data_IF_469191097161
#
_entry.id   IF_469191097161
#
_cell.length_a   1.000
_cell.length_b   1.000
_cell.length_c   1.000
_cell.angle_alpha   90.00
_cell.angle_beta   90.00
_cell.angle_gamma   90.00
#
_symmetry.space_group_name_H-M   'P 1'
#
loop_
_entity.id
_entity.type
_entity.pdbx_description
1 polymer ?
#
# COMPACT_ATOMS: atom_id res chain seq x y z
N UNK A 1 -27.80 2.56 17.55
CA UNK A 1 -27.11 3.67 17.08
C UNK A 1 -27.19 4.17 15.63
N UNK A 2 -27.85 5.29 15.15
CA UNK A 2 -27.74 5.55 13.96
C UNK A 2 -26.79 5.46 13.23
N UNK A 3 -26.49 5.44 12.05
CA UNK A 3 -25.34 5.40 11.43
C UNK A 3 -24.66 6.36 11.12
N UNK A 4 -24.03 6.69 11.37
CA UNK A 4 -22.30 7.76 11.56
C UNK A 4 -22.32 7.98 10.42
N UNK A 5 -22.33 9.32 10.56
CA UNK A 5 -22.57 9.62 8.83
C UNK A 5 -20.91 10.58 8.46
N UNK A 6 -20.19 10.15 7.54
CA UNK A 6 -18.66 10.44 7.33
C UNK A 6 -18.53 12.17 7.56
N UNK A 7 -19.84 12.84 7.05
CA UNK A 7 -19.79 14.61 7.02
C UNK A 7 -19.79 15.07 8.60
N UNK A 8 -20.14 14.06 9.59
CA UNK A 8 -20.39 14.64 11.47
C UNK A 8 -18.69 14.39 11.44
N UNK A 9 -17.72 13.38 11.22
CA UNK A 9 -17.17 13.17 11.15
C UNK A 9 -15.71 14.36 11.07
N UNK A 10 -16.24 14.89 10.20
CA UNK A 10 -15.24 16.13 9.72
C UNK A 10 -15.65 17.60 10.34
N UNK A 11 -17.22 17.25 10.34
CA UNK A 11 -17.42 18.91 11.45
C UNK A 11 -16.80 18.95 12.73
N UNK A 12 -16.66 17.58 13.40
CA UNK A 12 -16.24 17.60 14.74
C UNK A 12 -14.69 17.47 14.85
N UNK A 13 -13.98 17.00 14.08
CA UNK A 13 -12.60 16.96 13.62
C UNK A 13 -11.48 17.65 13.33
N UNK A 14 -12.72 18.76 13.43
CA UNK A 14 -11.44 20.38 12.66
C UNK A 14 -11.25 20.70 13.93
N UNK A 15 -10.38 19.81 14.90
CA UNK A 15 -8.76 20.39 15.48
C UNK A 15 -8.24 20.99 14.80
N UNK A 16 -7.69 22.60 15.07
CA UNK A 16 -7.08 23.61 14.67
C UNK A 16 -5.52 22.31 14.24
N UNK A 17 -5.18 21.84 12.93
CA UNK A 17 -3.95 20.90 12.72
C UNK A 17 -3.09 22.36 12.65
N UNK A 18 -1.54 21.94 13.01
CA UNK A 18 -0.10 22.87 13.24
C UNK A 18 -0.15 22.96 11.90
N UNK A 19 -0.58 21.83 10.93
CA UNK A 19 -0.23 22.16 9.40
C UNK A 19 -1.66 21.24 8.56
N UNK A 20 -1.37 21.75 7.62
CA UNK A 20 -2.26 21.83 6.31
C UNK A 20 -1.89 20.04 5.43
N UNK A 21 -0.90 19.45 6.24
CA UNK A 21 0.08 18.52 5.29
C UNK A 21 -1.24 17.01 5.36
N UNK A 22 -1.24 16.08 4.61
CA UNK A 22 -1.76 15.42 4.73
C UNK A 22 -1.48 14.12 3.87
N UNK A 23 -1.99 13.01 4.75
CA UNK A 23 -0.94 11.83 4.21
C UNK A 23 -2.49 11.11 3.92
N UNK A 24 -2.45 10.38 2.74
CA UNK A 24 -3.80 9.44 2.31
C UNK A 24 -3.08 7.87 2.30
N UNK A 25 -4.37 7.36 2.74
CA UNK A 25 -3.92 6.11 3.23
C UNK A 25 -4.74 5.35 2.44
N UNK A 26 -4.14 4.07 1.53
CA UNK A 26 -5.61 3.54 0.64
C UNK A 26 -5.15 1.84 1.51
N UNK A 27 -6.35 1.05 2.26
CA UNK A 27 -6.32 -0.26 2.87
C UNK A 27 -6.77 -0.82 1.66
N UNK A 28 -5.98 -2.20 1.37
CA UNK A 28 -6.48 -3.29 0.58
C UNK A 28 -6.60 -4.74 1.77
N UNK A 29 -8.04 -4.63 2.24
CA UNK A 29 -7.61 -6.04 3.36
C UNK A 29 -7.43 -7.06 2.28
N UNK A 30 -7.14 -7.09 1.38
CA UNK A 30 -7.30 -9.22 0.65
C UNK A 30 -5.72 -9.17 1.18
N UNK A 31 -5.97 -10.95 0.99
CA UNK A 31 -4.96 -11.60 0.77
C UNK A 31 -5.15 -12.43 0.04
N UNK A 32 -4.13 -13.47 -0.53
CA UNK A 32 -4.25 -14.36 -1.35
C UNK A 32 -3.85 -15.74 -0.28
N UNK A 33 -3.19 -15.98 0.70
CA UNK A 33 -3.15 -16.89 1.83
C UNK A 33 -3.08 -15.94 3.05
N UNK A 34 -3.14 -16.46 4.29
CA UNK A 34 -2.88 -16.16 5.53
C UNK A 34 -1.81 -16.56 5.95
N UNK A 35 -0.74 -15.71 6.23
CA UNK A 35 0.41 -15.89 7.32
C UNK A 35 0.21 -16.57 8.19
N UNK A 36 1.23 -17.39 8.96
CA UNK A 36 0.39 -17.79 10.24
C UNK A 36 0.64 -16.69 11.35
N UNK A 37 1.56 -15.79 11.40
CA UNK A 37 2.06 -14.81 11.85
C UNK A 37 1.02 -13.37 12.21
N UNK A 38 0.22 -13.89 11.11
CA UNK A 38 -0.18 -12.44 10.99
C UNK A 38 -1.23 -11.77 11.41
N UNK A 39 -1.20 -11.13 12.87
CA UNK A 39 -1.97 -10.07 13.74
C UNK A 39 -3.44 -9.78 13.06
N UNK A 40 -3.37 -9.88 12.34
CA UNK A 40 -4.28 -8.72 11.08
C UNK A 40 -5.15 -9.47 10.63
N UNK A 41 -6.84 -8.94 10.49
CA UNK A 41 -7.73 -9.23 10.31
C UNK A 41 -7.50 -8.82 8.25
N UNK A 42 -7.73 -9.79 7.78
CA UNK A 42 -7.28 -10.03 6.10
C UNK A 42 -8.78 -10.84 5.47
N UNK A 43 -9.04 -10.65 4.33
CA UNK A 43 -10.38 -11.44 3.49
C UNK A 43 -9.29 -11.88 2.34
N UNK A 44 -9.46 -13.63 2.60
CA UNK A 44 -8.75 -14.71 1.48
C UNK A 44 -9.76 -14.07 0.53
N UNK A 45 -8.87 -13.99 -0.84
CA UNK A 45 -9.16 -14.16 -1.95
C UNK A 45 -8.21 -15.07 -2.29
N UNK A 46 -9.00 -16.15 -3.82
CA UNK A 46 -8.79 -16.89 -4.70
C UNK A 46 -7.36 -16.32 -5.72
N UNK A 47 -7.38 -15.15 -6.29
CA UNK A 47 -6.97 -14.96 -7.15
C UNK A 47 -6.60 -12.80 -7.35
N UNK A 48 -5.51 -12.41 -7.90
CA UNK A 48 -5.85 -11.00 -7.90
C UNK A 48 -7.03 -10.43 -8.73
N UNK A 49 -7.47 -11.65 -9.45
CA UNK A 49 -9.05 -10.65 -10.56
C UNK A 49 -10.11 -10.39 -9.45
N UNK A 50 -10.14 -11.20 -8.32
CA UNK A 50 -11.03 -10.48 -7.45
C UNK A 50 -10.52 -9.60 -6.81
N UNK A 51 -9.56 -9.12 -6.45
CA UNK A 51 -9.74 -7.04 -6.40
C UNK A 51 -9.71 -6.45 -7.67
N UNK A 52 -10.03 -6.64 -8.75
CA UNK A 52 -10.37 -5.84 -10.08
C UNK A 52 -11.79 -5.07 -9.54
N UNK A 53 -11.72 -3.89 -9.73
CA UNK A 53 -13.02 -2.59 -9.59
C UNK A 53 -13.01 -2.21 -7.90
N UNK A 54 -11.52 -2.75 -7.11
CA UNK A 54 -11.05 -2.04 -5.97
C UNK A 54 -11.07 -0.56 -6.02
N UNK A 55 -10.52 -0.31 -7.19
CA UNK A 55 -9.65 1.22 -7.31
C UNK A 55 -10.88 2.22 -7.88
N UNK A 56 -12.02 1.03 -8.08
CA UNK A 56 -13.20 2.68 -8.62
C UNK A 56 -13.94 2.62 -7.69
N UNK A 57 -13.96 1.58 -6.67
CA UNK A 57 -14.53 1.11 -5.06
C UNK A 57 -13.64 2.83 -4.38
N UNK A 58 -12.45 2.67 -4.45
CA UNK A 58 -11.42 3.73 -3.81
C UNK A 58 -11.89 4.42 -4.83
N UNK A 59 -12.09 5.48 -5.58
CA UNK A 59 -11.71 6.41 -6.60
C UNK A 59 -13.29 6.99 -6.25
N UNK A 60 -14.24 5.94 -6.10
CA UNK A 60 -15.73 6.62 -6.12
C UNK A 60 -15.59 7.27 -4.57
N UNK A 61 -15.25 6.45 -3.45
CA UNK A 61 -15.20 7.02 -2.26
C UNK A 61 -14.07 8.74 -2.15
N UNK A 62 -12.99 8.47 -2.65
CA UNK A 62 -12.33 9.49 -2.81
C UNK A 62 -13.20 10.90 -3.13
N UNK A 63 -13.86 10.40 -4.44
CA UNK A 63 -14.69 11.89 -4.97
C UNK A 63 -16.05 12.06 -3.99
N UNK A 64 -16.13 11.38 -3.22
CA UNK A 64 -17.51 11.74 -2.19
C UNK A 64 -16.66 12.82 -1.24
N UNK A 65 -15.26 12.51 -0.53
CA UNK A 65 -14.82 13.61 -0.20
C UNK A 65 -13.95 14.87 -0.76
N UNK A 66 -14.12 14.35 -2.05
CA UNK A 66 -13.73 16.16 -2.80
C UNK A 66 -15.16 16.48 -2.75
N UNK A 67 -16.37 16.64 -3.21
CA UNK A 67 -17.38 16.77 -3.23
C UNK A 67 -17.40 17.72 -1.95
N UNK A 68 -17.17 17.52 -0.49
CA UNK A 68 -17.24 18.02 0.65
C UNK A 68 -16.45 19.42 0.60
N UNK A 69 -15.55 19.23 -0.39
CA UNK A 69 -14.76 20.43 -0.57
C UNK A 69 -13.23 20.99 0.51
N UNK A 70 -13.74 19.36 1.41
CA UNK A 70 -11.97 19.11 2.51
C UNK A 70 -10.94 19.63 1.50
N UNK A 71 -10.79 18.26 0.82
CA UNK A 71 -9.51 18.01 0.14
C UNK A 71 -8.61 19.38 0.26
N UNK A 72 -9.13 20.56 -1.12
CA UNK A 72 -8.68 21.47 -1.63
C UNK A 72 -8.02 22.41 -0.25
N UNK A 73 -8.44 22.41 1.01
CA UNK A 73 -7.26 22.89 2.59
C UNK A 73 -6.09 22.42 2.68
N UNK A 74 -5.67 20.62 1.77
CA UNK A 74 -4.61 20.41 2.47
C UNK A 74 -3.18 20.44 1.32
N UNK A 75 -2.44 19.95 1.59
CA UNK A 75 -1.28 19.72 1.01
C UNK A 75 -0.70 17.96 0.77
N UNK A 76 -0.94 17.53 -0.21
CA UNK A 76 -0.66 16.10 0.13
C UNK A 76 1.01 15.99 -0.18
N UNK A 77 1.55 15.60 1.12
CA UNK A 77 2.86 14.96 1.55
C UNK A 77 2.65 13.83 0.97
N UNK A 78 2.15 12.08 1.25
CA UNK A 78 2.28 10.99 1.09
C UNK A 78 1.27 10.42 0.16
N UNK A 79 1.22 9.60 -0.13
CA UNK A 79 0.12 8.30 -0.65
C UNK A 79 0.41 6.91 -0.24
N UNK A 80 0.00 6.42 0.76
CA UNK A 80 0.88 4.75 0.99
C UNK A 80 -0.78 3.79 0.62
N UNK A 81 -0.18 2.72 -0.06
CA UNK A 81 -1.11 1.70 0.00
C UNK A 81 -0.49 0.62 0.21
N UNK A 82 -1.04 0.43 1.34
CA UNK A 82 -1.12 -0.85 1.90
C UNK A 82 -2.29 -1.79 3.07
N UNK A 83 -2.35 -2.59 3.72
CA UNK A 83 -3.11 -3.26 4.47
C UNK A 83 -2.73 -4.92 4.80
N UNK A 84 -3.56 -5.47 3.78
CA UNK A 84 -3.08 -7.28 3.63
C UNK A 84 -2.27 -7.56 2.98
N UNK A 85 -2.33 -7.17 1.53
CA UNK A 85 -1.41 -7.35 0.11
C UNK A 85 -1.87 -5.93 -0.93
N UNK A 86 -1.09 -5.09 -0.19
CA UNK A 86 -1.24 -4.14 -1.25
C UNK A 86 -0.58 -4.38 -2.89
N UNK A 87 0.36 -4.99 -2.79
CA UNK A 87 0.39 -5.76 -4.37
C UNK A 87 -0.08 -6.48 -5.21
N UNK A 88 -0.84 -7.02 -4.88
CA UNK A 88 -2.08 -7.37 -5.46
C UNK A 88 -2.96 -6.43 -6.55
N UNK A 89 -3.11 -5.13 -6.68
CA UNK A 89 -3.88 -4.10 -7.21
C UNK A 89 -2.76 -4.34 -8.64
N UNK A 90 -3.52 -3.85 -9.35
CA UNK A 90 -2.55 -4.03 -10.58
C UNK A 90 -2.11 -2.36 -10.83
N UNK A 91 -0.87 -2.58 -11.64
CA UNK A 91 -0.31 -1.17 -11.77
C UNK A 91 -0.94 0.33 -12.07
N UNK A 92 -1.64 -0.34 -13.59
CA UNK A 92 -2.99 1.22 -13.76
C UNK A 92 -3.64 1.36 -12.75
N UNK A 93 -4.19 0.20 -11.75
CA UNK A 93 -5.55 0.84 -10.56
C UNK A 93 -4.88 1.75 -9.67
N UNK A 94 -3.57 1.28 -9.67
CA UNK A 94 -2.49 2.17 -8.73
C UNK A 94 -2.47 3.69 -9.21
N UNK A 95 -1.79 3.52 -10.70
CA UNK A 95 -1.65 4.53 -11.60
C UNK A 95 -2.91 5.81 -11.47
N UNK A 96 -4.33 4.92 -11.61
CA UNK A 96 -5.62 5.81 -11.59
C UNK A 96 -5.57 6.68 -10.44
N UNK A 97 -5.67 5.57 -9.16
CA UNK A 97 -5.59 5.88 -8.00
C UNK A 97 -5.08 7.31 -7.69
N UNK A 98 -3.71 6.85 -8.18
CA UNK A 98 -3.06 8.21 -7.81
C UNK A 98 -3.34 9.27 -8.36
N UNK A 99 -3.27 9.29 -9.80
CA UNK A 99 -3.66 10.17 -10.65
C UNK A 99 -4.84 11.29 -10.04
N UNK A 100 -6.30 10.54 -9.72
CA UNK A 100 -7.44 11.06 -9.03
C UNK A 100 -6.91 11.48 -7.94
N UNK A 101 -6.27 11.11 -6.85
CA UNK A 101 -5.54 11.98 -5.05
C UNK A 101 -5.02 13.17 -6.02
N UNK A 102 -4.31 13.07 -6.90
CA UNK A 102 -3.88 14.49 -7.48
C UNK A 102 -4.35 15.27 -7.66
N UNK A 103 -5.49 15.05 -8.54
CA UNK A 103 -6.60 16.13 -9.19
C UNK A 103 -6.91 16.81 -8.01
N UNK A 104 -7.36 16.00 -7.14
CA UNK A 104 -8.00 16.92 -5.70
C UNK A 104 -7.41 17.36 -4.58
N UNK A 105 -5.96 17.45 -4.17
CA UNK A 105 -5.18 18.02 -3.62
C UNK A 105 -4.25 18.56 -3.73
N UNK A 106 -3.83 19.59 -3.45
CA UNK A 106 -2.43 20.53 -3.74
C UNK A 106 -1.73 19.60 -3.20
N UNK A 107 -0.63 19.23 -4.42
CA UNK A 107 0.53 19.04 -4.36
C UNK A 107 2.22 19.62 -5.36
N UNK A 108 2.92 18.81 -4.77
CA UNK A 108 4.01 19.75 -5.50
C UNK A 108 5.23 17.78 -5.78
N UNK A 109 5.99 18.10 -6.75
CA UNK A 109 6.43 16.83 -7.52
C UNK A 109 7.37 16.09 -6.34
N UNK A 110 7.52 16.48 -4.60
CA UNK A 110 7.98 15.57 -3.63
C UNK A 110 7.00 14.67 -3.09
N UNK A 111 6.01 14.34 -3.72
CA UNK A 111 4.94 13.98 -3.08
C UNK A 111 5.66 12.23 -3.15
N UNK A 112 5.88 11.69 -2.28
CA UNK A 112 6.29 10.06 -1.71
C UNK A 112 4.75 9.25 -2.06
N UNK A 113 5.03 8.20 -2.77
CA UNK A 113 3.66 7.32 -3.38
C UNK A 113 4.28 5.95 -2.96
N UNK A 114 3.82 5.51 -1.81
CA UNK A 114 4.68 4.39 -1.33
C UNK A 114 3.66 2.88 -1.43
N UNK A 115 4.16 1.68 -1.56
CA UNK A 115 3.11 0.65 -1.98
C UNK A 115 3.90 -0.27 -0.92
N UNK A 116 2.75 -1.44 -0.16
CA UNK A 116 3.45 -2.37 0.75
C UNK A 116 3.58 -3.56 -0.89
N UNK A 117 4.25 -4.38 -0.40
CA UNK A 117 4.48 -5.88 -1.50
C UNK A 117 4.69 -6.68 -1.25
N UNK A 118 4.68 -7.89 -1.64
CA UNK A 118 4.79 -9.43 -0.51
C UNK A 118 5.94 -9.91 -2.26
N UNK A 119 6.98 -10.42 -1.78
CA UNK A 119 8.55 -10.34 -2.45
C UNK A 119 7.78 -11.91 -3.54
N UNK A 120 6.93 -12.58 -2.69
CA UNK A 120 6.08 -14.03 -4.09
C UNK A 120 4.89 -13.17 -5.12
N UNK A 121 4.60 -12.11 -4.68
CA UNK A 121 3.53 -11.37 -5.75
C UNK A 121 4.32 -10.56 -6.72
N UNK A 122 5.35 -10.50 -6.35
CA UNK A 122 5.71 -9.49 -7.54
C UNK A 122 7.17 -9.80 -8.41
N UNK A 123 7.50 -9.58 -9.78
CA UNK A 123 8.48 -9.15 -10.15
C UNK A 123 9.00 -7.63 -10.77
N UNK A 124 10.00 -7.98 -11.92
CA UNK A 124 10.73 -7.15 -12.52
C UNK A 124 9.76 -6.15 -13.12
N UNK A 125 9.06 -6.64 -14.13
CA UNK A 125 8.05 -6.13 -15.02
C UNK A 125 6.80 -5.67 -13.89
N UNK A 126 6.09 -6.52 -13.09
CA UNK A 126 5.44 -5.83 -12.37
C UNK A 126 5.37 -4.29 -11.25
N UNK A 127 7.09 -4.36 -11.23
CA UNK A 127 7.87 -3.14 -10.42
C UNK A 127 8.43 -2.17 -11.27
N UNK A 128 8.60 -2.23 -12.51
CA UNK A 128 8.65 -1.53 -13.20
C UNK A 128 7.62 -0.86 -13.73
N UNK A 129 6.21 -1.51 -14.07
CA UNK A 129 5.17 -0.61 -14.23
C UNK A 129 4.55 -0.17 -12.94
N UNK A 130 5.10 -0.47 -11.92
CA UNK A 130 4.75 0.36 -10.44
C UNK A 130 5.85 2.01 -10.79
N UNK A 131 6.68 2.03 -10.85
CA UNK A 131 7.88 2.81 -10.94
C UNK A 131 6.75 3.62 -12.03
N UNK A 132 6.59 3.45 -13.24
CA UNK A 132 6.04 4.21 -14.11
C UNK A 132 4.67 4.58 -14.32
N UNK A 133 4.15 4.73 -12.95
CA UNK A 133 2.88 5.35 -12.52
C UNK A 133 2.70 5.94 -11.47
N UNK A 134 4.07 6.00 -11.10
CA UNK A 134 4.62 7.25 -10.04
C UNK A 134 4.99 6.80 -8.30
N UNK A 135 4.80 5.11 -8.50
CA UNK A 135 5.26 4.69 -7.25
C UNK A 135 6.67 4.93 -6.86
N UNK A 136 7.11 5.63 -5.99
CA UNK A 136 8.28 6.24 -5.70
C UNK A 136 8.89 5.95 -4.58
N UNK A 137 7.85 4.91 -3.54
CA UNK A 137 9.08 3.81 -2.73
C UNK A 137 7.85 2.34 -2.44
N UNK A 138 9.13 1.68 -2.16
CA UNK A 138 8.36 0.41 -2.01
C UNK A 138 8.66 -0.25 -0.81
N UNK A 139 7.68 -0.99 0.16
CA UNK A 139 8.16 -1.86 1.12
C UNK A 139 7.73 -3.08 1.26
N UNK A 140 8.70 -4.11 1.28
CA UNK A 140 8.24 -5.46 1.44
C UNK A 140 8.70 -6.14 2.93
N UNK A 141 7.95 -7.19 2.87
CA UNK A 141 7.78 -8.09 4.06
C UNK A 141 8.88 -9.15 4.08
N UNK A 142 9.83 -8.94 4.23
CA UNK A 142 11.11 -10.23 3.58
C UNK A 142 11.00 -11.03 4.80
N UNK A 143 11.22 -10.47 6.37
CA UNK A 143 10.86 -11.18 7.20
C UNK A 143 12.36 -11.73 7.36
N UNK A 144 12.93 -12.62 6.49
CA UNK A 144 14.52 -13.23 7.02
C UNK A 144 15.06 -13.51 5.44
N UNK A 145 15.98 -13.64 5.59
CA UNK A 145 17.15 -13.97 4.38
C UNK A 145 17.24 -15.51 4.48
N UNK A 146 16.61 -16.23 5.99
CA UNK A 146 17.25 -17.53 5.87
C UNK A 146 15.81 -18.42 5.41
N UNK A 147 16.07 -19.26 4.52
CA UNK A 147 15.01 -20.61 4.43
C UNK A 147 14.69 -21.13 5.48
N UNK A 148 15.28 -21.51 6.62
CA UNK A 148 15.14 -22.22 7.54
C UNK A 148 14.24 -21.36 8.34
N UNK A 149 14.09 -20.22 8.54
CA UNK A 149 13.52 -19.39 9.58
C UNK A 149 12.45 -18.81 8.86
N UNK A 150 12.13 -18.59 7.46
CA UNK A 150 11.21 -18.50 6.63
C UNK A 150 9.94 -19.86 6.59
N UNK A 151 10.67 -20.79 6.64
CA UNK A 151 9.49 -22.41 6.78
C UNK A 151 9.18 -22.75 8.09
N UNK A 152 9.93 -22.01 8.94
CA UNK A 152 9.50 -21.78 10.80
C UNK A 152 8.14 -21.24 10.84
N UNK A 153 8.11 -20.19 9.82
CA UNK A 153 7.21 -19.38 9.89
C UNK A 153 6.24 -19.54 9.31
N UNK A 154 6.33 -20.59 8.58
CA UNK A 154 5.24 -21.21 7.77
C UNK A 154 5.11 -20.06 6.38
N UNK A 155 5.95 -19.34 6.07
CA UNK A 155 6.08 -18.55 4.57
C UNK A 155 6.65 -19.36 3.53
N UNK A 156 5.59 -18.87 2.42
CA UNK A 156 5.93 -19.29 0.97
C UNK A 156 7.13 -18.95 0.52
N UNK A 157 7.51 -17.64 0.61
CA UNK A 157 8.91 -16.71 -0.17
C UNK A 157 9.92 -17.45 0.17
N UNK A 158 10.82 -17.43 -0.63
CA UNK A 158 12.15 -17.85 -0.12
C UNK A 158 13.27 -16.63 -0.35
N UNK A 159 14.59 -16.86 0.66
CA UNK A 159 15.52 -16.23 0.80
C UNK A 159 16.25 -15.52 -0.71
N UNK A 160 16.15 -16.72 -1.54
CA UNK A 160 16.42 -15.82 -2.78
C UNK A 160 15.31 -14.90 -3.48
N UNK A 161 14.33 -15.39 -3.33
CA UNK A 161 13.66 -14.51 -4.29
C UNK A 161 13.17 -13.02 -2.91
N UNK A 162 13.45 -13.12 -2.08
CA UNK A 162 13.50 -11.84 -0.91
C UNK A 162 14.72 -10.73 -1.79
N UNK A 163 15.49 -11.33 -2.27
CA UNK A 163 16.73 -10.69 -2.75
C UNK A 163 16.95 -10.38 -4.27
N UNK A 164 16.59 -11.40 -5.09
CA UNK A 164 15.65 -11.01 -6.43
C UNK A 164 14.84 -9.77 -6.36
N UNK A 165 14.09 -9.85 -5.31
CA UNK A 165 12.83 -8.95 -5.23
C UNK A 165 13.70 -7.19 -5.22
N UNK A 166 14.51 -7.11 -3.79
CA UNK A 166 15.35 -5.80 -3.57
C UNK A 166 16.01 -5.92 -4.84
N UNK A 167 16.66 -6.37 -5.43
CA UNK A 167 17.80 -6.50 -6.51
C UNK A 167 16.77 -5.58 -7.66
N UNK A 168 15.91 -6.09 -7.54
CA UNK A 168 14.82 -5.42 -8.74
C UNK A 168 14.75 -4.11 -8.42
N UNK A 169 14.01 -3.69 -7.24
CA UNK A 169 13.53 -2.52 -6.85
C UNK A 169 14.94 -1.41 -6.74
N UNK A 170 16.06 -2.11 -6.48
CA UNK A 170 17.17 -0.82 -6.80
C UNK A 170 17.40 -0.94 -8.06
N UNK A 171 17.51 -1.90 -9.16
CA UNK A 171 17.76 -1.35 -10.36
C UNK A 171 16.87 -0.94 -10.99
N UNK A 172 15.60 -0.93 -11.20
CA UNK A 172 14.78 -0.10 -11.48
C UNK A 172 14.70 1.29 -11.25
N UNK A 173 15.37 1.28 -10.05
CA UNK A 173 15.50 3.39 -8.96
C UNK A 173 14.38 4.19 -8.64
N UNK A 174 13.69 3.07 -7.88
CA UNK A 174 12.85 3.75 -6.55
C UNK A 174 13.34 4.24 -5.64
N UNK A 175 13.43 5.70 -5.31
CA UNK A 175 13.78 6.63 -4.25
C UNK A 175 14.23 6.06 -2.84
N UNK A 176 13.33 5.20 -2.62
CA UNK A 176 12.87 4.54 -1.02
C UNK A 176 12.71 2.79 -1.84
N UNK A 177 13.84 2.05 -1.27
CA UNK A 177 13.30 0.39 -1.07
C UNK A 177 13.34 0.17 0.65
N UNK A 178 12.53 -0.39 1.31
CA UNK A 178 12.10 -0.82 2.65
C UNK A 178 12.47 -1.69 2.75
N UNK A 179 12.37 -2.87 4.06
CA UNK A 179 12.43 -4.46 3.91
C UNK A 179 11.77 -4.78 5.18
N UNK A 180 10.65 -5.23 5.71
CA UNK A 180 10.42 -5.49 6.90
C UNK A 180 11.03 -6.83 7.37
N UNK A 181 11.64 -6.61 8.71
CA UNK A 181 12.51 -8.10 9.16
C UNK A 181 11.92 -8.26 10.71
N UNK A 182 11.53 -9.66 10.71
CA UNK A 182 11.19 -10.25 11.75
C UNK A 182 12.66 -10.57 12.84
N UNK A 183 12.77 -9.78 13.95
CA UNK A 183 14.10 -10.84 14.84
C UNK A 183 13.39 -11.60 16.12
N UNK A 184 13.85 -12.71 16.75
CA UNK A 184 13.32 -13.41 17.88
C UNK A 184 12.83 -13.96 17.80
N UNK A 185 13.13 -15.03 16.51
CA UNK A 185 12.34 -15.75 15.76
C UNK A 185 12.61 -17.31 16.78
N UNK A 186 11.93 -18.33 16.46
CA UNK A 186 12.13 -19.78 17.01
C UNK A 186 13.12 -19.94 16.38
N UNK A 187 14.45 -20.83 16.89
CA UNK A 187 15.95 -21.37 16.21
C UNK A 187 16.23 -20.19 15.46
N UNK A 188 16.46 -18.90 16.09
CA UNK A 188 17.45 -18.16 15.52
C UNK A 188 18.72 -17.67 16.66
#
# INVERSE_FOLDING_TARGET
PEPFQVKDIFKKSLVPSLSNDLVVYIHLPACLFRCPMCPFYVELVKSREQVMGYAKLVIKELEMYAKTGILSKYNLKAIYFGGGTASLLFPDDIGQIVKRIKSYIKHDDSVEVTLEGHPSLVDYNYLSELHNVGVNRVSFGIQSFNNDELKAMGLKQTAEKNRETLDSAIKIGFNTVSADMLYRLPYQ
#
